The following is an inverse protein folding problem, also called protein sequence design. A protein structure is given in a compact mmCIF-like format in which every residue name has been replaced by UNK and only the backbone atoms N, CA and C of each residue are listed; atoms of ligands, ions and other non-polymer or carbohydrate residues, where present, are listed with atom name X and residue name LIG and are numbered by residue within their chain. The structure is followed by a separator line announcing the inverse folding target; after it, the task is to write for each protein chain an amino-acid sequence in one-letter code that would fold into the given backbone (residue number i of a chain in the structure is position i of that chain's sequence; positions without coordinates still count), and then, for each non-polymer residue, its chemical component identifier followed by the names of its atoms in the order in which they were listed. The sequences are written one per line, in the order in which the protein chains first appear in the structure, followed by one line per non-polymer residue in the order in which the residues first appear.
data_IF_117712952452
#
_entry.id   IF_117712952452
#
_cell.length_a   1.000
_cell.length_b   1.000
_cell.length_c   1.000
_cell.angle_alpha   90.00
_cell.angle_beta   90.00
_cell.angle_gamma   90.00
#
_symmetry.space_group_name_H-M   'P 1'
#
loop_
_entity.id
_entity.type
_entity.pdbx_description
1 polymer ?
#
# COMPACT_ATOMS: atom_id res chain seq x y z
N UNK A 1 55.21 -7.09 6.60
CA UNK A 1 53.91 -7.24 6.33
C UNK A 1 52.84 -6.76 7.30
N UNK A 2 52.09 -5.66 6.55
CA UNK A 2 51.56 -4.73 7.64
C UNK A 2 49.81 -4.92 7.69
N UNK A 3 49.45 -5.70 8.90
CA UNK A 3 48.22 -5.79 8.93
C UNK A 3 47.04 -5.22 8.94
N UNK A 4 46.58 -4.58 7.19
CA UNK A 4 45.46 -3.66 7.42
C UNK A 4 44.92 -3.32 8.38
N UNK A 5 43.97 -2.68 8.62
CA UNK A 5 42.92 -2.28 9.63
C UNK A 5 41.54 -2.71 9.03
N UNK A 6 40.80 -2.96 9.58
CA UNK A 6 38.94 -3.50 9.20
C UNK A 6 38.25 -2.46 8.47
N UNK A 7 39.03 -1.19 9.20
CA UNK A 7 38.11 0.11 8.34
C UNK A 7 39.21 0.46 6.97
N UNK A 8 39.93 0.10 6.58
CA UNK A 8 41.00 0.46 5.32
C UNK A 8 40.83 -0.76 4.91
N UNK A 9 39.91 -2.42 5.31
CA UNK A 9 39.66 -3.59 4.15
C UNK A 9 37.96 -2.96 3.69
N UNK A 10 37.43 -2.12 4.50
CA UNK A 10 36.31 -1.84 3.86
C UNK A 10 35.76 -0.52 3.11
N UNK A 11 37.33 0.55 3.12
CA UNK A 11 36.94 1.69 2.00
C UNK A 11 37.41 0.42 1.08
N UNK A 12 38.53 -0.23 0.85
CA UNK A 12 39.37 -1.24 0.09
C UNK A 12 38.53 -2.07 -0.61
N UNK A 13 36.85 -2.82 0.12
CA UNK A 13 36.10 -3.52 -0.70
C UNK A 13 35.46 -2.26 -1.65
N UNK A 14 36.44 -2.97 -2.81
CA UNK A 14 36.16 -2.26 -4.21
C UNK A 14 34.65 -1.50 -4.25
N UNK A 15 34.72 -0.21 -4.65
CA UNK A 15 33.41 -0.13 -5.31
C UNK A 15 32.71 -1.61 -6.57
N UNK A 16 31.89 -2.02 -5.95
CA UNK A 16 31.26 -2.84 -6.74
C UNK A 16 30.32 -1.97 -7.60
N UNK A 17 31.15 -2.22 -8.81
CA UNK A 17 30.72 -1.70 -9.90
C UNK A 17 29.65 -2.13 -10.30
N UNK A 18 28.92 -2.78 -9.66
CA UNK A 18 27.59 -3.34 -10.29
C UNK A 18 27.13 -2.35 -11.17
N UNK A 19 27.16 -2.63 -12.51
CA UNK A 19 26.74 -2.00 -13.68
C UNK A 19 25.27 -1.81 -13.10
N UNK A 20 25.09 -0.48 -12.64
CA UNK A 20 23.98 0.35 -12.00
C UNK A 20 22.94 0.05 -12.93
N UNK A 21 22.01 -0.96 -13.40
CA UNK A 21 21.16 -0.89 -14.42
C UNK A 21 20.23 0.08 -14.41
N UNK A 22 20.11 0.34 -15.74
CA UNK A 22 18.99 1.22 -15.57
C UNK A 22 17.83 0.98 -15.17
N UNK A 23 17.19 1.49 -13.73
CA UNK A 23 16.30 1.07 -13.08
C UNK A 23 15.07 1.97 -13.87
N UNK A 24 15.06 2.84 -14.39
CA UNK A 24 13.78 3.79 -14.85
C UNK A 24 12.56 2.92 -15.24
N UNK A 25 12.93 1.78 -15.40
CA UNK A 25 11.57 0.89 -15.71
C UNK A 25 11.00 0.68 -14.00
N UNK A 26 11.65 0.08 -13.35
CA UNK A 26 11.32 0.04 -12.14
C UNK A 26 10.53 1.94 -11.73
N UNK A 27 9.39 1.51 -11.70
CA UNK A 27 8.54 2.91 -11.32
C UNK A 27 8.90 3.19 -10.03
N UNK A 28 9.07 4.67 -9.04
CA UNK A 28 9.21 5.25 -7.80
C UNK A 28 7.76 4.35 -6.93
N UNK A 29 7.94 3.06 -7.08
CA UNK A 29 6.93 2.27 -5.86
C UNK A 29 7.06 2.16 -4.87
N UNK A 30 8.61 2.30 -4.64
CA UNK A 30 8.84 2.00 -3.13
C UNK A 30 8.33 3.66 -2.90
N UNK A 31 8.44 4.69 -3.36
CA UNK A 31 8.26 6.17 -2.60
C UNK A 31 6.67 6.10 -2.71
N UNK A 32 5.48 5.71 -3.25
CA UNK A 32 4.17 5.09 -3.24
C UNK A 32 4.17 4.24 -1.92
N UNK A 33 4.51 2.93 -2.16
CA UNK A 33 4.47 2.06 -0.86
C UNK A 33 4.95 3.24 0.67
N UNK A 34 6.15 3.81 0.64
CA UNK A 34 6.37 3.97 1.35
C UNK A 34 5.29 5.60 1.99
N UNK A 35 5.06 6.60 1.00
CA UNK A 35 4.15 7.46 1.32
C UNK A 35 2.90 6.81 1.65
N UNK A 36 2.29 5.74 1.46
CA UNK A 36 0.95 4.98 1.86
C UNK A 36 1.44 4.90 3.45
N UNK A 37 2.33 3.96 3.92
CA UNK A 37 2.75 3.51 4.81
C UNK A 37 3.10 4.92 5.78
N UNK A 38 3.68 5.85 5.35
CA UNK A 38 4.02 6.88 6.13
C UNK A 38 1.99 7.71 6.40
N UNK A 39 1.34 7.73 5.54
CA UNK A 39 -0.03 8.14 5.62
C UNK A 39 -0.62 6.97 6.97
N UNK A 40 -0.72 5.66 6.27
CA UNK A 40 -0.89 4.78 7.60
C UNK A 40 -0.65 4.78 9.47
N UNK A 41 0.85 5.33 9.14
CA UNK A 41 1.45 6.33 10.41
C UNK A 41 0.21 7.01 11.46
N UNK A 42 0.06 7.95 10.65
CA UNK A 42 -0.80 8.36 10.52
C UNK A 42 -2.25 8.73 11.13
N UNK A 43 -3.11 7.27 10.49
CA UNK A 43 -4.00 7.11 10.41
C UNK A 43 -4.31 6.35 11.77
N UNK A 44 -3.21 4.98 12.00
CA UNK A 44 -2.98 4.78 12.99
C UNK A 44 -2.10 5.23 14.25
N UNK A 45 -2.54 6.06 14.45
CA UNK A 45 -2.50 6.81 15.38
C UNK A 45 -2.10 6.43 17.10
N UNK A 46 -2.01 6.95 17.79
CA UNK A 46 -2.05 6.09 19.28
C UNK A 46 -3.88 6.35 19.99
N UNK A 47 -3.84 7.27 19.83
CA UNK A 47 -5.65 7.89 19.55
C UNK A 47 -6.67 6.90 18.88
N UNK A 48 -5.77 6.45 17.76
CA UNK A 48 -6.54 5.50 17.06
C UNK A 48 -6.11 4.08 16.79
N UNK A 49 -5.79 3.98 17.56
CA UNK A 49 -5.05 2.16 17.84
C UNK A 49 -5.96 1.09 18.13
N UNK A 50 -7.45 1.36 18.50
CA UNK A 50 -8.93 1.01 18.55
C UNK A 50 -8.92 0.17 17.29
N UNK A 51 -8.94 0.64 15.91
CA UNK A 51 -9.42 0.78 14.88
C UNK A 51 -8.78 -0.51 14.46
N UNK A 52 -10.22 -1.30 14.26
CA UNK A 52 -9.59 -2.87 13.58
C UNK A 52 -9.04 -2.89 12.53
N UNK A 53 -8.06 -3.31 12.09
CA UNK A 53 -7.35 -3.50 11.62
C UNK A 53 -8.29 -3.84 9.60
N UNK A 54 -9.07 -4.79 9.64
CA UNK A 54 -9.72 -4.68 8.13
C UNK A 54 -10.38 -3.20 7.94
N UNK A 55 -10.94 -2.30 9.03
CA UNK A 55 -11.12 -0.79 8.92
C UNK A 55 -9.79 -0.12 8.44
N UNK A 56 -8.56 -0.16 9.20
CA UNK A 56 -7.64 0.12 8.80
C UNK A 56 -7.18 0.14 6.84
N UNK A 57 -7.57 -1.09 6.44
CA UNK A 57 -7.18 -1.76 5.08
C UNK A 57 -8.17 -0.86 4.58
N UNK A 58 -9.49 -1.04 4.61
CA UNK A 58 -10.56 -0.28 3.87
C UNK A 58 -9.95 1.18 3.81
N UNK A 59 -9.83 2.10 4.76
CA UNK A 59 -9.53 3.31 4.73
C UNK A 59 -8.38 3.79 3.80
N UNK A 60 -7.37 2.92 4.02
CA UNK A 60 -5.93 3.23 3.15
C UNK A 60 -6.41 2.64 1.71
N UNK A 61 -7.03 1.53 1.10
CA UNK A 61 -7.58 1.29 0.32
C UNK A 61 -8.00 2.49 -0.53
N UNK A 62 -9.24 2.79 0.33
CA UNK A 62 -10.32 3.80 -0.54
C UNK A 62 -9.07 5.25 -0.79
N UNK A 63 -8.12 5.64 -0.16
CA UNK A 63 -7.03 6.77 0.11
C UNK A 63 -6.42 7.10 -0.39
N UNK A 64 -5.78 5.89 -1.20
CA UNK A 64 -4.86 5.61 -2.03
C UNK A 64 -5.68 5.43 -3.72
N UNK A 65 -6.78 4.86 -3.58
CA UNK A 65 -7.51 4.91 -4.93
C UNK A 65 -8.23 6.05 -5.09
N UNK A 66 -8.39 7.51 -4.32
CA UNK A 66 -9.40 8.20 -4.32
C UNK A 66 -9.93 9.22 -5.71
N UNK A 67 -8.71 8.74 -6.72
CA UNK A 67 -8.94 9.05 -8.45
C UNK A 67 -10.32 7.96 -8.65
N UNK A 68 -10.58 7.04 -8.48
CA UNK A 68 -11.01 5.47 -9.10
C UNK A 68 -12.49 6.23 -8.57
N UNK A 69 -13.08 6.95 -7.47
CA UNK A 69 -14.56 7.03 -6.82
C UNK A 69 -14.59 8.43 -6.41
N UNK A 70 -15.74 8.92 -6.63
CA UNK A 70 -16.34 9.89 -6.47
C UNK A 70 -17.61 9.44 -5.54
N UNK A 71 -18.15 10.90 -5.07
CA UNK A 71 -19.88 10.58 -3.95
C UNK A 71 -20.83 9.80 -4.91
N UNK A 72 -20.35 10.12 -6.41
CA UNK A 72 -21.70 9.40 -7.27
C UNK A 72 -21.38 7.71 -7.23
N UNK A 73 -20.45 7.35 -7.41
CA UNK A 73 -19.98 5.99 -7.61
C UNK A 73 -20.85 5.65 -5.58
N UNK A 74 -20.27 5.94 -4.97
CA UNK A 74 -20.72 5.80 -3.49
C UNK A 74 -22.26 5.88 -3.05
N UNK A 75 -22.81 6.79 -3.64
CA UNK A 75 -24.60 6.59 -3.89
C UNK A 75 -24.95 5.34 -4.56
N UNK A 76 -24.04 5.20 -5.84
CA UNK A 76 -24.40 3.62 -6.40
C UNK A 76 -24.02 2.36 -5.86
N UNK A 77 -22.84 2.49 -5.31
CA UNK A 77 -22.81 1.09 -4.25
C UNK A 77 -23.25 1.05 -2.91
N UNK A 78 -23.66 1.89 -2.68
CA UNK A 78 -25.12 1.89 -1.62
C UNK A 78 -26.19 1.67 -1.70
N UNK A 79 -27.04 1.72 -3.29
CA UNK A 79 -27.84 1.35 -3.60
C UNK A 79 -28.15 -0.40 -4.27
N UNK A 80 -26.83 -0.42 -5.03
CA UNK A 80 -26.42 -1.60 -5.30
C UNK A 80 -26.47 -2.67 -4.02
N UNK A 81 -25.97 -2.29 -2.82
CA UNK A 81 -25.74 -3.12 -1.55
C UNK A 81 -27.43 -3.15 -0.85
N UNK A 82 -28.12 -1.98 -1.14
CA UNK A 82 -29.30 -2.39 -0.48
C UNK A 82 -30.53 -3.39 -1.27
N UNK A 83 -29.86 -2.75 -2.92
CA UNK A 83 -30.50 -4.29 -3.85
C UNK A 83 -30.41 -5.43 -3.62
N UNK A 84 -28.90 -5.75 -3.24
CA UNK A 84 -28.66 -7.07 -3.00
C UNK A 84 -28.73 -7.37 -1.92
N UNK A 85 -29.39 -6.85 -1.04
CA UNK A 85 -29.97 -7.32 0.40
C UNK A 85 -31.52 -7.85 0.31
N UNK A 86 -32.18 -7.06 -0.53
CA UNK A 86 -33.68 -7.43 -1.17
C UNK A 86 -34.02 -8.33 -2.26
N UNK A 87 -32.70 -8.68 -2.40
CA UNK A 87 -33.03 -10.23 -3.23
C UNK A 87 -33.16 -11.40 -2.94
N UNK A 88 -34.32 -12.32 -3.12
CA UNK A 88 -34.87 -13.19 -2.27
C UNK A 88 -33.83 -14.19 -2.67
N UNK A 89 -33.16 -14.98 -1.51
CA UNK A 89 -32.33 -16.05 -1.76
C UNK A 89 -32.68 -16.52 -3.10
N UNK A 90 -33.78 -16.97 -3.20
CA UNK A 90 -34.17 -17.74 -4.17
C UNK A 90 -33.53 -18.25 -5.52
N UNK A 91 -33.64 -16.61 -6.05
CA UNK A 91 -33.15 -16.18 -7.10
C UNK A 91 -31.74 -16.70 -7.75
N UNK A 92 -30.86 -16.59 -6.32
CA UNK A 92 -28.86 -16.76 -6.54
C UNK A 92 -28.59 -18.23 -6.58
N UNK A 93 -29.68 -19.01 -6.64
CA UNK A 93 -29.76 -20.48 -7.16
C UNK A 93 -29.93 -21.43 -8.61
N UNK A 94 -30.42 -20.35 -9.34
CA UNK A 94 -31.07 -20.75 -10.14
C UNK A 94 -30.62 -20.71 -11.56
N UNK A 95 -28.65 -20.34 -11.24
CA UNK A 95 -28.05 -19.95 -12.83
C UNK A 95 -27.01 -20.89 -12.15
#
# INVERSE_FOLDING_TARGET
MAIKSLAEDALNQEEVTSSREDLKWIPPISNDVERLFSRAGIVFSRLRRSLNPMTLETILFLQFNRSLWDASAVVEAIDLGKKKKTRPREEENAN
#
